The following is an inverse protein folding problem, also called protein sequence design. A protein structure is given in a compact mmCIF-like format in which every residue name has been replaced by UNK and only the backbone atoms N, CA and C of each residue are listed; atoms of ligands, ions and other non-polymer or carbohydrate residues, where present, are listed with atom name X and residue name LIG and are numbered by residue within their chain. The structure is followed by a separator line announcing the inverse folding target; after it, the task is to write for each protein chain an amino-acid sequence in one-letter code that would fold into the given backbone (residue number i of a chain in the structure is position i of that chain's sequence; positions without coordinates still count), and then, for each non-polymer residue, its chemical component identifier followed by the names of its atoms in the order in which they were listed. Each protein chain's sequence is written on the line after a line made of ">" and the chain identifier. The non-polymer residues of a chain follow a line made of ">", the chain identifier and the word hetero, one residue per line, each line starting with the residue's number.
data_IF_150324262799
#
_entry.id   IF_150324262799
#
_cell.length_a   1.000
_cell.length_b   1.000
_cell.length_c   1.000
_cell.angle_alpha   90.00
_cell.angle_beta   90.00
_cell.angle_gamma   90.00
#
_symmetry.space_group_name_H-M   'P 1'
#
loop_
_entity.id
_entity.type
_entity.pdbx_description
1 polymer ?
#
# COMPACT_ATOMS: atom_id res chain seq x y z
N UNK A 1 8.78 -13.30 2.34
CA UNK A 1 9.60 -12.04 3.55
C UNK A 1 8.89 -12.22 4.51
N UNK A 2 9.73 -12.24 5.54
CA UNK A 2 8.81 -12.14 6.78
C UNK A 2 9.54 -10.72 8.08
N UNK A 3 9.02 -11.30 9.55
CA UNK A 3 8.47 -10.02 9.87
C UNK A 3 10.13 -10.87 11.27
N UNK A 4 10.78 -9.77 11.64
CA UNK A 4 12.27 -10.07 12.45
C UNK A 4 12.28 -9.52 14.04
N UNK A 5 12.51 -10.80 14.61
CA UNK A 5 12.81 -10.20 16.25
C UNK A 5 14.17 -10.53 16.51
N UNK A 6 15.14 -9.69 17.33
CA UNK A 6 16.18 -9.07 17.43
C UNK A 6 16.25 -10.06 18.46
N UNK A 7 17.39 -10.59 18.87
CA UNK A 7 18.02 -11.10 20.40
C UNK A 7 18.15 -9.92 21.79
N UNK A 8 17.13 -10.39 22.39
CA UNK A 8 17.29 -9.68 23.63
C UNK A 8 17.99 -9.02 24.11
N UNK A 9 18.39 -7.71 24.79
CA UNK A 9 19.46 -7.14 25.21
C UNK A 9 19.01 -6.54 26.61
N UNK A 10 20.01 -6.79 28.15
CA UNK A 10 19.12 -6.25 28.90
C UNK A 10 19.20 -4.59 28.99
N UNK A 11 18.27 -3.86 29.88
CA UNK A 11 17.94 -2.40 29.46
C UNK A 11 17.73 -1.60 30.92
N UNK A 12 18.33 -0.95 31.44
CA UNK A 12 17.76 -0.67 32.56
C UNK A 12 17.16 0.94 31.93
N UNK A 13 15.73 1.09 33.04
CA UNK A 13 15.38 1.89 32.30
C UNK A 13 14.95 2.48 34.25
N UNK A 14 14.93 3.72 34.56
CA UNK A 14 15.01 3.77 36.01
C UNK A 14 15.88 2.98 37.12
N UNK A 15 15.19 2.59 38.01
CA UNK A 15 15.66 1.57 39.26
C UNK A 15 14.71 0.04 38.33
N UNK A 16 14.55 -0.29 37.68
CA UNK A 16 13.80 -1.54 36.63
C UNK A 16 14.54 -1.87 35.53
N UNK A 17 15.37 -3.04 35.65
CA UNK A 17 15.35 -3.95 34.50
C UNK A 17 14.58 -4.50 34.02
N UNK A 18 14.88 -4.33 32.62
CA UNK A 18 14.38 -5.29 31.27
C UNK A 18 15.06 -6.00 30.15
N UNK A 19 14.42 -6.70 29.40
CA UNK A 19 14.88 -7.35 28.24
C UNK A 19 14.08 -6.00 26.95
N UNK A 20 15.35 -5.88 26.32
CA UNK A 20 14.56 -4.76 24.96
C UNK A 20 14.88 -5.66 24.26
N UNK A 21 13.99 -6.42 22.82
CA UNK A 21 14.19 -6.26 21.69
C UNK A 21 13.69 -5.57 20.40
N UNK A 22 14.33 -5.64 19.81
CA UNK A 22 13.35 -5.13 18.40
C UNK A 22 12.98 -5.96 17.08
N UNK A 23 11.64 -5.14 16.84
CA UNK A 23 10.50 -5.85 15.81
C UNK A 23 10.64 -5.32 14.44
N UNK A 24 11.15 -6.00 13.59
CA UNK A 24 11.74 -4.97 12.44
C UNK A 24 10.66 -5.69 10.89
N UNK A 25 9.83 -4.61 10.36
CA UNK A 25 8.99 -4.97 9.34
C UNK A 25 9.73 -4.85 8.23
N UNK A 26 9.65 -5.47 7.16
CA UNK A 26 9.48 -5.10 5.84
C UNK A 26 9.21 -4.39 4.90
N UNK A 27 9.62 -3.03 4.20
CA UNK A 27 8.62 -2.21 3.36
C UNK A 27 9.40 -2.49 2.59
N UNK A 28 8.53 -2.24 1.02
CA UNK A 28 9.17 -2.58 -0.65
C UNK A 28 8.36 -0.79 -0.91
N UNK A 29 9.63 -0.19 -1.73
CA UNK A 29 8.69 1.02 -2.34
C UNK A 29 8.86 0.77 -3.77
N UNK A 30 8.04 0.97 -4.39
CA UNK A 30 8.18 0.76 -5.90
C UNK A 30 7.31 2.10 -6.23
N UNK A 31 8.58 3.28 -7.72
CA UNK A 31 7.67 4.19 -8.08
C UNK A 31 7.89 4.12 -9.59
N UNK A 32 6.95 4.58 -9.83
CA UNK A 32 6.07 4.52 -11.31
C UNK A 32 6.60 5.98 -11.84
N UNK A 33 7.87 5.36 -12.95
CA UNK A 33 8.21 6.83 -13.96
C UNK A 33 8.60 8.15 -13.36
N UNK A 34 8.17 9.11 -13.77
CA UNK A 34 8.30 10.81 -13.06
C UNK A 34 7.27 10.50 -12.36
N UNK A 35 5.98 10.34 -12.63
CA UNK A 35 5.06 10.77 -11.21
C UNK A 35 5.43 10.15 -10.04
N UNK A 36 5.36 10.92 -8.70
CA UNK A 36 5.56 11.36 -7.31
C UNK A 36 4.53 10.41 -6.67
N UNK A 37 4.22 9.24 -7.81
CA UNK A 37 2.99 8.28 -7.41
C UNK A 37 4.21 6.86 -7.26
N UNK A 38 4.01 6.27 -5.46
CA UNK A 38 4.84 5.20 -5.20
C UNK A 38 3.69 4.08 -4.72
N UNK A 39 4.30 2.96 -4.99
CA UNK A 39 3.42 1.60 -3.80
C UNK A 39 4.36 1.32 -3.00
N UNK A 40 3.61 1.32 -1.54
CA UNK A 40 4.52 0.67 -0.79
C UNK A 40 3.98 -0.47 -0.13
N UNK A 41 4.48 -1.37 -0.09
CA UNK A 41 4.56 -2.83 0.39
C UNK A 41 4.97 -2.95 1.76
N UNK A 42 4.04 -3.07 2.75
CA UNK A 42 4.22 -3.19 4.29
C UNK A 42 4.03 -4.73 4.66
N UNK A 43 4.76 -5.37 5.26
CA UNK A 43 4.56 -6.83 5.42
C UNK A 43 4.40 -7.04 7.34
N UNK A 44 3.08 -7.16 7.51
CA UNK A 44 2.14 -6.92 8.84
C UNK A 44 2.37 -8.42 9.32
N UNK A 45 1.74 -8.34 10.49
CA UNK A 45 1.26 -9.55 11.34
C UNK A 45 -0.52 -10.21 10.20
N UNK A 46 -0.91 -11.03 10.22
CA UNK A 46 -2.61 -11.53 9.78
C UNK A 46 -2.83 -11.36 11.34
N UNK A 47 -4.36 -10.63 11.10
CA UNK A 47 -5.07 -10.16 12.61
C UNK A 47 -6.11 -11.59 12.23
N UNK A 48 -5.72 -12.26 13.55
CA UNK A 48 -6.32 -13.39 14.47
C UNK A 48 -6.20 -14.81 13.13
N UNK A 49 -5.04 -14.76 12.69
CA UNK A 49 -4.55 -15.82 11.85
C UNK A 49 -3.04 -16.06 12.29
N UNK A 50 -2.21 -17.42 11.64
CA UNK A 50 -0.88 -17.44 11.84
C UNK A 50 -0.45 -17.20 10.25
N UNK A 51 1.12 -16.26 10.56
CA UNK A 51 1.72 -16.07 9.25
C UNK A 51 1.45 -14.37 9.15
N UNK A 52 1.98 -13.67 8.03
CA UNK A 52 1.98 -12.76 7.65
C UNK A 52 1.40 -12.00 6.39
N UNK A 53 0.86 -10.80 5.84
CA UNK A 53 0.04 -10.25 5.29
C UNK A 53 0.78 -9.63 4.25
N UNK A 54 1.13 -8.53 2.76
CA UNK A 54 1.21 -8.15 2.34
C UNK A 54 -0.02 -7.00 2.56
N UNK A 55 0.57 -5.89 3.02
CA UNK A 55 -0.74 -4.66 2.88
C UNK A 55 -0.18 -3.76 1.53
N UNK A 56 -0.62 -3.58 0.61
CA UNK A 56 -0.49 -2.41 -0.38
C UNK A 56 -0.66 -1.15 -0.13
N UNK A 57 -0.41 -0.16 -0.69
CA UNK A 57 -0.84 1.41 -0.61
C UNK A 57 -0.79 2.24 -1.73
N UNK A 58 -1.31 2.70 -2.45
CA UNK A 58 -0.74 3.73 -3.36
C UNK A 58 -0.75 4.65 -2.98
N UNK A 59 0.57 5.66 -2.78
CA UNK A 59 0.77 6.89 -2.42
C UNK A 59 1.08 7.82 -3.37
N UNK A 60 0.31 8.97 -3.41
CA UNK A 60 0.22 10.05 -4.58
C UNK A 60 0.16 11.84 -3.54
N UNK A 61 0.96 12.89 -4.18
CA UNK A 61 0.94 13.93 -3.92
C UNK A 61 -0.81 14.54 -3.57
N UNK A 62 -1.02 15.32 -2.80
CA UNK A 62 -2.43 15.60 -2.68
C UNK A 62 -2.41 16.87 -3.92
N UNK A 63 -1.19 17.50 -4.70
CA UNK A 63 -1.78 17.86 -5.83
C UNK A 63 -2.43 17.07 -7.74
N UNK A 64 -2.28 15.94 -6.87
CA UNK A 64 -2.95 15.41 -8.08
C UNK A 64 -4.39 15.16 -7.73
N UNK A 65 -5.14 15.48 -6.70
CA UNK A 65 -6.63 15.49 -6.36
C UNK A 65 -7.35 16.44 -6.95
N UNK A 66 -8.50 16.74 -7.33
CA UNK A 66 -9.06 17.39 -7.73
C UNK A 66 -10.02 17.76 -6.72
N UNK A 67 -10.93 18.88 -6.79
CA UNK A 67 -11.76 19.19 -6.02
C UNK A 67 -12.98 19.69 -6.59
N UNK A 68 -14.09 18.77 -6.34
CA UNK A 68 -15.38 18.81 -6.72
C UNK A 68 -15.63 20.44 -7.43
N UNK A 69 -15.23 21.78 -6.32
CA UNK A 69 -15.38 23.15 -6.24
C UNK A 69 -14.63 23.77 -6.79
N UNK A 70 -13.73 23.00 -7.16
CA UNK A 70 -12.01 23.73 -8.34
C UNK A 70 -11.38 24.46 -7.22
N UNK A 71 -11.67 24.20 -5.96
CA UNK A 71 -10.84 25.03 -4.61
C UNK A 71 -9.26 23.81 -5.11
N UNK A 72 -8.41 24.30 -4.61
CA UNK A 72 -7.20 24.10 -4.09
C UNK A 72 -7.04 23.30 -2.67
N UNK A 73 -6.40 22.01 -2.59
CA UNK A 73 -6.36 22.23 -1.55
C UNK A 73 -4.98 22.36 -0.38
N UNK A 74 -4.38 22.77 -1.25
CA UNK A 74 -3.13 22.87 -0.42
C UNK A 74 -3.37 24.69 0.37
N UNK A 75 -2.37 24.45 1.35
CA UNK A 75 -2.42 26.26 2.35
C UNK A 75 -4.19 26.23 2.99
N UNK A 76 -4.58 24.99 2.95
CA UNK A 76 -5.65 25.04 3.89
C UNK A 76 -5.70 23.72 4.85
N UNK A 77 -6.75 23.52 5.91
CA UNK A 77 -7.88 22.24 6.42
C UNK A 77 -8.32 21.66 5.19
N UNK A 78 -8.76 20.31 5.41
CA UNK A 78 -10.09 19.81 5.13
C UNK A 78 -11.09 19.93 5.31
N UNK A 79 -12.34 20.52 4.75
CA UNK A 79 -13.43 21.01 5.54
C UNK A 79 -13.97 19.70 5.85
N UNK A 80 -15.00 19.57 6.94
CA UNK A 80 -15.78 18.12 7.41
C UNK A 80 -16.46 17.45 6.15
N UNK A 81 -15.82 16.05 6.25
CA UNK A 81 -16.60 15.41 4.72
C UNK A 81 -16.22 15.77 3.73
N UNK A 82 -15.05 16.37 3.53
CA UNK A 82 -14.57 16.78 2.30
C UNK A 82 -13.95 15.61 1.53
N UNK A 83 -14.39 15.96 -0.08
CA UNK A 83 -13.74 14.29 -0.58
C UNK A 83 -12.85 15.36 -1.61
N UNK A 84 -11.79 14.79 -1.89
CA UNK A 84 -10.63 14.95 -3.23
C UNK A 84 -11.49 13.79 -4.48
N UNK A 85 -11.01 13.61 -5.73
CA UNK A 85 -11.41 13.03 -7.11
C UNK A 85 -9.71 12.84 -7.70
N UNK A 86 -9.69 11.69 -7.65
CA UNK A 86 -8.26 10.95 -8.11
C UNK A 86 -9.06 11.01 -9.73
N UNK A 87 -8.54 11.68 -10.90
CA UNK A 87 -9.00 10.94 -12.08
C UNK A 87 -7.66 10.71 -13.23
N UNK A 88 -8.42 8.63 -13.27
CA UNK A 88 -7.85 8.13 -13.85
C UNK A 88 -8.43 8.29 -15.15
N UNK A 89 -7.40 8.29 -16.55
CA UNK A 89 -7.68 8.35 -17.86
C UNK A 89 -6.53 7.12 -18.10
N UNK A 90 -6.84 7.47 -19.46
CA UNK A 90 -5.68 6.44 -20.48
C UNK A 90 -4.61 6.53 -20.81
N UNK A 91 -4.00 7.85 -19.82
CA UNK A 91 -2.67 7.68 -19.54
C UNK A 91 -1.65 7.23 -18.58
N UNK A 92 -2.95 6.80 -17.54
CA UNK A 92 -2.80 6.09 -16.59
C UNK A 92 -2.94 4.28 -16.41
N UNK A 93 -2.85 4.21 -17.60
CA UNK A 93 -3.08 2.80 -18.18
C UNK A 93 -2.40 1.87 -17.43
N UNK A 94 -0.99 2.35 -17.86
CA UNK A 94 0.44 1.51 -17.35
C UNK A 94 0.48 1.36 -15.48
N UNK A 95 0.09 2.41 -15.22
CA UNK A 95 0.30 2.27 -13.52
C UNK A 95 -0.57 1.26 -12.99
N UNK A 96 -1.97 1.79 -13.49
CA UNK A 96 -3.29 0.44 -13.09
C UNK A 96 -2.75 -1.16 -13.45
N UNK A 97 -2.29 -1.27 -14.60
CA UNK A 97 -1.84 -2.51 -14.80
C UNK A 97 -0.55 -2.97 -14.09
N UNK A 98 0.24 -2.15 -13.71
CA UNK A 98 1.34 -2.38 -13.04
C UNK A 98 1.13 -2.88 -11.32
N UNK A 99 0.15 -1.86 -10.77
CA UNK A 99 -0.34 -2.30 -9.40
C UNK A 99 -1.22 -3.54 -9.39
N UNK A 100 -1.67 -4.31 -10.27
CA UNK A 100 -2.33 -5.23 -10.83
C UNK A 100 -1.00 -6.27 -10.55
N UNK A 101 -0.43 -6.19 -11.53
CA UNK A 101 0.82 -7.18 -11.39
C UNK A 101 1.97 -7.41 -10.24
N UNK A 102 2.16 -6.41 -9.43
CA UNK A 102 2.53 -6.06 -8.23
C UNK A 102 1.28 -6.87 -6.98
N UNK A 103 0.35 -6.90 -7.30
CA UNK A 103 -0.70 -7.08 -6.02
C UNK A 103 -0.53 -8.79 -6.31
N UNK A 104 -0.89 -9.52 -7.43
CA UNK A 104 -0.59 -10.64 -8.09
C UNK A 104 0.88 -11.54 -7.43
N UNK A 105 1.55 -10.74 -7.17
CA UNK A 105 2.85 -11.15 -6.81
C UNK A 105 2.85 -10.93 -5.36
N UNK A 106 2.24 -10.88 -4.48
CA UNK A 106 2.48 -10.63 -3.03
C UNK A 106 1.72 -11.85 -2.54
N UNK A 107 0.96 -12.51 -3.23
CA UNK A 107 0.97 -14.44 -2.32
C UNK A 107 0.48 -15.02 -3.50
N UNK A 108 0.20 -16.69 -2.77
CA UNK A 108 -0.61 -17.05 -3.56
C UNK A 108 -2.14 -16.97 -4.18
N UNK A 109 -2.07 -16.57 -2.96
CA UNK A 109 -3.83 -16.16 -2.90
C UNK A 109 -4.31 -14.83 -3.72
N UNK A 110 -3.53 -13.97 -3.38
CA UNK A 110 -3.67 -12.52 -4.53
C UNK A 110 -3.81 -13.09 -5.82
N UNK A 111 -2.61 -14.21 -6.24
CA UNK A 111 -1.85 -14.50 -7.74
C UNK A 111 -2.96 -14.86 -8.18
N UNK A 112 -3.78 -15.95 -7.07
CA UNK A 112 -5.23 -16.39 -8.35
C UNK A 112 -6.36 -15.81 -8.09
N UNK A 113 -6.44 -14.44 -7.31
CA UNK A 113 -7.66 -13.64 -6.98
C UNK A 113 -7.41 -12.66 -8.42
N UNK A 114 -6.51 -12.04 -8.91
CA UNK A 114 -5.86 -11.50 -9.97
C UNK A 114 -6.25 -12.21 -11.17
N UNK A 115 -5.84 -13.33 -11.40
CA UNK A 115 -6.12 -14.21 -12.57
C UNK A 115 -7.78 -14.74 -12.55
N UNK A 116 -8.36 -14.60 -11.66
CA UNK A 116 -9.81 -14.75 -11.46
C UNK A 116 -10.48 -13.22 -12.14
N UNK A 117 -10.20 -12.23 -11.94
CA UNK A 117 -10.39 -11.27 -11.90
C UNK A 117 -10.00 -10.72 -13.53
N UNK A 118 -8.54 -10.88 -14.01
CA UNK A 118 -8.25 -10.66 -15.38
C UNK A 118 -9.25 -11.72 -16.22
N UNK A 119 -9.47 -12.92 -15.85
CA UNK A 119 -10.33 -14.25 -16.65
C UNK A 119 -12.17 -13.49 -16.75
N UNK A 120 -12.62 -12.94 -15.98
CA UNK A 120 -13.45 -12.90 -15.82
C UNK A 120 -14.02 -11.03 -16.55
N UNK A 121 -12.96 -10.05 -16.44
CA UNK A 121 -12.34 -9.23 -17.29
C UNK A 121 -12.54 -9.85 -19.21
N UNK A 122 -11.68 -10.30 -19.27
CA UNK A 122 -11.78 -11.09 -20.59
C UNK A 122 -13.11 -11.36 -21.21
N UNK A 123 -13.83 -12.24 -20.25
CA UNK A 123 -14.87 -12.75 -20.77
C UNK A 123 -16.00 -11.67 -20.86
N UNK A 124 -15.85 -10.90 -20.14
CA UNK A 124 -17.05 -10.14 -20.33
C UNK A 124 -16.81 -8.77 -21.39
N UNK A 125 -15.45 -8.03 -21.84
CA UNK A 125 -15.23 -7.04 -22.36
C UNK A 125 -14.43 -7.36 -23.39
N UNK A 126 -13.71 -8.44 -23.84
CA UNK A 126 -13.06 -9.03 -24.68
C UNK A 126 -13.75 -10.01 -25.52
N UNK A 127 -14.91 -9.45 -25.91
CA UNK A 127 -15.67 -10.84 -26.52
C UNK A 127 -15.34 -10.90 -28.31
#
# INVERSE_FOLDING_TARGET
>A
MQIFRSHPKQKQILDIEFYVSEVKYPLLVHKFGNFDVLVEIIIKEKQRAIGVQPMLYVCFPITELESKNKTTFLGRAANTKECGILSLDARHKTFVLECFKIFGILSKNHHYDVLQILHLIKKTLLK
#
